data_IF_953129006073
#
_entry.id   IF_953129006073
#
_cell.length_a   1.000
_cell.length_b   1.000
_cell.length_c   1.000
_cell.angle_alpha   90.00
_cell.angle_beta   90.00
_cell.angle_gamma   90.00
#
_symmetry.space_group_name_H-M   'P 1'
#
loop_
_entity.id
_entity.type
_entity.pdbx_description
1 polymer ?
#
# COMPACT_ATOMS: atom_id res chain seq x y z
N UNK A 1 -9.70 -50.29 -32.08
CA UNK A 1 -8.70 -48.95 -31.16
C UNK A 1 -7.64 -49.37 -31.72
N UNK A 2 -6.46 -48.82 -32.46
CA UNK A 2 -5.34 -48.50 -32.59
C UNK A 2 -4.38 -48.59 -30.57
N UNK A 3 -3.55 -49.98 -30.82
CA UNK A 3 -3.11 -50.50 -29.84
C UNK A 3 -2.02 -49.25 -28.88
N UNK A 4 -1.62 -48.10 -29.56
CA UNK A 4 -1.35 -47.15 -29.16
C UNK A 4 -1.72 -46.03 -28.40
N UNK A 5 -3.31 -45.99 -28.55
CA UNK A 5 -4.48 -45.39 -28.17
C UNK A 5 -4.69 -45.96 -26.36
N UNK A 6 -4.45 -47.36 -26.13
CA UNK A 6 -4.47 -48.28 -25.22
C UNK A 6 -3.29 -48.18 -23.95
N UNK A 7 -2.33 -47.85 -24.86
CA UNK A 7 -1.32 -46.93 -23.93
C UNK A 7 -0.84 -45.59 -23.22
N UNK A 8 -1.54 -44.93 -23.90
CA UNK A 8 -1.47 -43.40 -23.54
C UNK A 8 -2.26 -43.31 -22.37
N UNK A 9 -3.93 -43.90 -22.66
CA UNK A 9 -4.64 -44.11 -21.55
C UNK A 9 -4.01 -44.51 -20.27
N UNK A 10 -3.59 -45.89 -20.43
CA UNK A 10 -3.42 -46.52 -19.38
C UNK A 10 -1.85 -45.85 -18.25
N UNK A 11 -1.31 -45.24 -19.28
CA UNK A 11 0.17 -44.80 -18.16
C UNK A 11 -0.82 -43.34 -17.90
N UNK A 12 -1.56 -42.45 -18.27
CA UNK A 12 -2.34 -41.23 -17.60
C UNK A 12 -2.91 -41.99 -16.41
N UNK A 13 -3.73 -42.75 -17.00
CA UNK A 13 -4.11 -42.88 -15.42
C UNK A 13 -3.62 -43.41 -14.36
N UNK A 14 -2.30 -44.21 -14.21
CA UNK A 14 -1.37 -44.56 -13.59
C UNK A 14 -0.67 -43.28 -13.04
N UNK A 15 -0.51 -42.27 -13.54
CA UNK A 15 0.27 -41.14 -13.13
C UNK A 15 -0.87 -40.07 -11.91
N UNK A 16 -1.89 -40.11 -12.75
CA UNK A 16 -3.39 -39.61 -11.67
C UNK A 16 -3.29 -40.37 -10.17
N UNK A 17 -3.21 -42.03 -10.42
CA UNK A 17 -3.77 -42.61 -9.18
C UNK A 17 -2.23 -42.56 -8.26
N UNK A 18 -0.66 -42.12 -8.62
CA UNK A 18 0.25 -42.53 -7.68
C UNK A 18 0.07 -41.05 -7.26
N UNK A 19 -0.27 -39.38 -8.07
CA UNK A 19 -0.09 -38.02 -7.34
C UNK A 19 -1.01 -38.62 -6.59
N UNK A 20 -2.53 -39.23 -6.23
CA UNK A 20 -2.89 -39.11 -5.43
C UNK A 20 -3.01 -39.78 -3.96
N UNK A 21 -2.09 -40.77 -4.32
CA UNK A 21 -1.80 -41.56 -3.06
C UNK A 21 -0.43 -41.24 -2.22
N UNK A 22 0.24 -40.43 -2.99
CA UNK A 22 1.59 -39.09 -2.44
C UNK A 22 0.68 -38.26 -1.63
N UNK A 23 -0.20 -37.46 -1.93
CA UNK A 23 -0.91 -36.73 -1.87
C UNK A 23 -1.54 -36.30 -0.85
N UNK A 24 -2.06 -37.47 -0.51
CA UNK A 24 -3.32 -37.83 0.83
C UNK A 24 -2.35 -38.72 2.13
N UNK A 25 -1.00 -39.31 1.94
CA UNK A 25 -0.54 -40.49 2.93
C UNK A 25 0.59 -39.87 3.04
N UNK A 26 1.27 -38.36 2.90
CA UNK A 26 2.25 -38.18 3.57
C UNK A 26 2.01 -37.46 5.20
N UNK A 27 3.02 -38.26 5.96
CA UNK A 27 2.53 -38.05 7.49
C UNK A 27 2.66 -36.60 8.12
N UNK A 28 1.74 -36.16 8.62
CA UNK A 28 1.68 -34.86 9.43
C UNK A 28 2.95 -35.27 10.90
N UNK A 29 4.10 -34.60 10.55
CA UNK A 29 5.04 -34.67 11.68
C UNK A 29 4.36 -34.13 12.74
N UNK A 30 3.91 -34.23 13.55
CA UNK A 30 3.23 -34.09 15.28
C UNK A 30 4.27 -34.13 16.26
N UNK A 31 5.46 -33.34 15.95
CA UNK A 31 6.18 -33.16 17.23
C UNK A 31 5.62 -31.91 18.69
N UNK A 32 4.63 -32.60 19.66
CA UNK A 32 4.70 -31.81 20.80
C UNK A 32 5.92 -31.25 21.54
N UNK A 33 5.64 -29.83 21.51
CA UNK A 33 6.62 -29.22 22.11
C UNK A 33 5.62 -28.32 23.17
N UNK A 34 5.43 -28.79 24.46
CA UNK A 34 4.98 -27.63 25.28
C UNK A 34 6.13 -26.85 25.78
N UNK A 35 5.22 -25.90 25.25
CA UNK A 35 5.68 -24.54 25.72
C UNK A 35 5.22 -23.67 27.03
N UNK A 36 6.17 -22.90 27.98
CA UNK A 36 5.23 -22.70 29.19
C UNK A 36 5.63 -21.58 28.80
N UNK A 37 3.96 -21.05 28.95
CA UNK A 37 3.71 -19.52 28.89
C UNK A 37 3.78 -18.89 30.08
N UNK A 38 5.11 -17.83 30.05
CA UNK A 38 5.05 -17.17 31.18
C UNK A 38 4.53 -16.05 30.44
N UNK A 39 3.42 -15.54 31.45
CA UNK A 39 2.32 -14.69 31.55
C UNK A 39 3.11 -13.50 31.61
N UNK A 40 3.05 -12.40 30.55
CA UNK A 40 3.99 -11.10 30.61
C UNK A 40 2.33 -9.97 30.81
N UNK A 41 2.11 -9.82 32.07
CA UNK A 41 0.86 -8.36 32.29
C UNK A 41 1.95 -7.44 31.88
N UNK A 42 1.54 -7.14 30.49
CA UNK A 42 1.49 -5.50 29.90
C UNK A 42 0.06 -4.53 31.30
N UNK A 43 0.38 -3.62 31.51
CA UNK A 43 -0.60 -3.05 32.44
C UNK A 43 -1.38 -2.09 31.30
N UNK A 44 -2.74 -2.16 31.84
CA UNK A 44 -3.82 -1.41 30.69
C UNK A 44 -3.78 -0.03 31.55
N UNK A 45 -3.40 0.78 30.22
CA UNK A 45 -3.34 2.29 30.98
C UNK A 45 -4.89 2.62 30.32
N UNK A 46 -5.84 2.32 31.63
CA UNK A 46 -6.91 3.31 31.48
C UNK A 46 -6.97 5.00 31.45
N UNK A 47 -7.70 5.26 30.34
CA UNK A 47 -7.83 6.69 30.19
C UNK A 47 -8.40 7.49 31.16
N UNK A 48 -8.50 8.04 31.61
CA UNK A 48 -8.63 9.48 32.62
C UNK A 48 -8.30 11.08 32.28
N UNK A 49 -9.03 11.77 31.59
CA UNK A 49 -8.74 12.94 31.42
C UNK A 49 -8.46 13.82 32.75
N UNK A 50 -7.63 14.88 33.06
CA UNK A 50 -7.54 15.96 33.50
C UNK A 50 -7.00 17.12 32.98
N UNK A 51 -7.07 18.15 32.71
CA UNK A 51 -6.60 19.72 32.52
C UNK A 51 -5.87 19.68 33.91
N UNK A 52 -4.62 20.43 33.88
CA UNK A 52 -4.23 21.71 34.61
C UNK A 52 -2.67 22.16 33.85
N UNK A 53 -3.30 23.16 33.58
CA UNK A 53 -1.73 24.40 33.82
C UNK A 53 -0.12 23.76 33.97
N UNK A 54 0.01 24.88 33.54
CA UNK A 54 1.86 25.28 33.03
C UNK A 54 2.69 25.37 34.44
N UNK A 55 4.07 25.38 34.15
CA UNK A 55 4.41 25.67 34.74
C UNK A 55 6.30 25.17 34.06
N UNK A 56 6.68 26.03 33.59
CA UNK A 56 8.09 26.76 33.28
C UNK A 56 9.44 25.59 33.93
N UNK A 57 10.44 24.94 32.86
CA UNK A 57 11.91 24.66 33.43
C UNK A 57 12.51 25.04 32.38
N UNK A 58 13.23 26.06 31.96
CA UNK A 58 14.46 26.60 31.42
C UNK A 58 15.54 25.82 31.89
N UNK A 59 16.17 25.54 30.99
CA UNK A 59 17.49 25.35 30.04
C UNK A 59 18.00 23.83 30.77
N UNK A 60 18.93 23.28 29.92
CA UNK A 60 19.96 22.60 29.77
C UNK A 60 20.15 22.74 28.66
N UNK A 61 21.88 23.77 27.83
CA UNK A 61 22.42 23.62 26.75
C UNK A 61 23.57 21.94 26.92
N UNK A 62 23.69 21.37 25.54
CA UNK A 62 24.60 20.20 25.54
C UNK A 62 25.68 20.81 24.22
N UNK A 63 26.71 20.86 24.85
CA UNK A 63 27.89 21.00 24.31
C UNK A 63 28.04 20.31 23.11
N UNK A 64 28.37 20.84 21.97
CA UNK A 64 29.09 19.27 20.71
C UNK A 64 30.20 19.02 21.36
N UNK A 65 30.31 17.51 20.82
CA UNK A 65 32.09 16.75 21.19
C UNK A 65 32.87 17.43 19.97
N UNK A 66 34.36 17.46 20.51
CA UNK A 66 34.98 17.56 19.44
C UNK A 66 35.76 16.10 19.42
N UNK A 67 35.20 15.27 18.04
CA UNK A 67 36.29 14.48 17.30
C UNK A 67 37.97 14.84 16.65
N UNK A 68 39.07 14.18 17.37
CA UNK A 68 40.22 14.25 16.52
C UNK A 68 40.04 13.74 15.49
N UNK A 69 40.78 14.51 14.23
CA UNK A 69 40.88 14.51 13.12
C UNK A 69 42.65 13.93 13.04
N UNK A 70 43.05 12.46 12.71
CA UNK A 70 44.43 12.26 12.70
C UNK A 70 44.56 12.56 11.22
N UNK A 71 46.06 12.76 10.50
CA UNK A 71 46.10 13.05 9.48
C UNK A 71 46.27 12.07 8.27
N UNK A 72 45.97 12.21 7.00
CA UNK A 72 46.63 11.56 5.98
C UNK A 72 46.35 12.24 4.95
N UNK A 73 48.26 12.59 4.46
CA UNK A 73 48.15 13.49 3.29
C UNK A 73 48.39 12.44 2.31
N UNK A 74 48.24 13.19 0.80
CA UNK A 74 48.32 13.08 -0.53
C UNK A 74 47.58 12.33 -1.18
N UNK A 75 46.82 12.70 -1.78
CA UNK A 75 46.80 12.41 -3.55
C UNK A 75 45.91 13.63 -4.16
N UNK A 76 46.16 13.71 -5.65
CA UNK A 76 46.14 15.28 -5.97
C UNK A 76 44.92 15.38 -6.56
N UNK A 77 44.47 16.40 -6.16
CA UNK A 77 44.00 17.97 -7.12
C UNK A 77 43.56 17.65 -8.29
N UNK A 78 42.33 17.95 -7.89
CA UNK A 78 40.93 18.64 -9.21
C UNK A 78 40.58 18.32 -10.81
N UNK A 79 39.57 17.46 -10.22
CA UNK A 79 38.39 17.75 -10.81
C UNK A 79 38.16 18.92 -10.57
N UNK A 80 37.90 19.83 -12.17
CA UNK A 80 36.64 21.48 -11.98
C UNK A 80 35.37 20.92 -11.22
N UNK A 81 35.55 20.90 -10.07
CA UNK A 81 33.62 21.20 -9.97
C UNK A 81 33.13 22.47 -10.21
N UNK A 82 32.34 22.88 -10.95
CA UNK A 82 31.84 24.09 -11.48
C UNK A 82 30.48 23.84 -10.41
N UNK A 83 31.03 24.02 -9.28
CA UNK A 83 29.77 24.00 -8.43
C UNK A 83 28.81 25.18 -9.13
N UNK A 84 27.97 24.80 -9.68
CA UNK A 84 26.97 25.97 -10.23
C UNK A 84 26.44 25.48 -8.81
N UNK A 85 25.81 26.68 -8.12
CA UNK A 85 25.11 27.14 -7.52
C UNK A 85 23.98 26.92 -7.34
N UNK A 86 23.38 25.77 -7.09
CA UNK A 86 21.73 25.26 -7.38
C UNK A 86 21.69 26.15 -6.11
N UNK A 87 20.63 27.17 -6.77
CA UNK A 87 19.47 27.69 -5.64
C UNK A 87 18.49 27.28 -5.45
N UNK A 88 18.71 26.89 -4.12
CA UNK A 88 18.09 25.65 -3.48
C UNK A 88 16.36 26.56 -2.96
N UNK A 89 15.25 25.98 -3.19
CA UNK A 89 14.11 26.51 -3.42
C UNK A 89 13.37 26.04 -1.33
N UNK A 90 13.31 27.27 -0.74
CA UNK A 90 12.76 26.88 0.85
C UNK A 90 11.20 26.07 0.55
N UNK A 91 11.75 25.59 1.99
CA UNK A 91 10.40 24.06 1.92
C UNK A 91 9.04 24.43 1.70
N UNK A 92 8.71 25.66 1.98
CA UNK A 92 7.67 26.33 2.07
C UNK A 92 7.12 26.75 0.91
N UNK A 93 8.30 26.89 -0.35
CA UNK A 93 7.77 27.50 -1.59
C UNK A 93 7.72 26.43 -2.70
N UNK A 94 7.51 26.41 -4.00
CA UNK A 94 6.83 25.69 -4.86
C UNK A 94 8.07 24.53 -5.75
N UNK A 95 8.54 23.94 -4.43
CA UNK A 95 9.22 22.50 -4.99
C UNK A 95 8.52 21.44 -5.27
N UNK A 96 9.25 20.45 -6.31
CA UNK A 96 8.18 19.13 -6.37
C UNK A 96 9.52 18.20 -6.28
N UNK A 97 10.62 18.29 -6.35
CA UNK A 97 11.53 17.37 -6.37
C UNK A 97 12.49 17.68 -5.35
N UNK A 98 12.58 16.56 -3.97
CA UNK A 98 13.18 16.91 -3.14
C UNK A 98 14.97 17.28 -3.48
N UNK A 99 15.26 15.96 -4.24
CA UNK A 99 16.91 15.73 -4.27
C UNK A 99 17.12 17.17 -5.13
N UNK A 100 15.98 17.27 -5.72
CA UNK A 100 16.69 18.90 -7.08
C UNK A 100 16.82 20.06 -6.22
N UNK A 101 15.05 20.18 -5.47
CA UNK A 101 14.88 21.79 -5.35
C UNK A 101 15.39 22.07 -3.52
N UNK A 102 15.33 20.93 -2.84
CA UNK A 102 16.07 21.30 -1.29
C UNK A 102 17.15 21.30 -0.43
N UNK A 103 17.38 21.79 0.21
CA UNK A 103 18.74 21.43 1.24
C UNK A 103 18.99 20.26 1.79
N UNK A 104 19.89 19.94 1.93
CA UNK A 104 19.71 18.04 2.68
C UNK A 104 19.32 18.17 3.79
N UNK A 105 19.34 19.44 4.70
CA UNK A 105 18.61 19.31 5.86
C UNK A 105 16.70 19.51 6.07
N UNK A 106 16.24 19.96 4.71
CA UNK A 106 14.96 20.04 4.26
C UNK A 106 14.87 18.60 3.55
N UNK A 107 15.32 17.73 2.84
CA UNK A 107 15.11 16.37 2.53
C UNK A 107 15.09 15.40 3.56
N UNK A 108 15.87 15.42 4.40
CA UNK A 108 15.84 14.77 5.82
C UNK A 108 14.61 14.76 6.58
N UNK A 109 13.97 16.26 7.00
CA UNK A 109 12.85 16.56 7.52
C UNK A 109 11.73 16.65 6.86
N UNK A 110 11.65 16.16 5.02
CA UNK A 110 10.76 15.90 4.38
C UNK A 110 10.55 14.22 4.66
N UNK A 111 11.84 13.71 4.63
CA UNK A 111 12.11 11.90 4.42
C UNK A 111 11.22 11.77 6.38
N UNK A 112 11.68 12.29 7.22
CA UNK A 112 10.58 11.93 8.46
C UNK A 112 9.32 12.56 8.78
N UNK A 113 8.80 13.26 7.89
CA UNK A 113 7.45 13.59 7.73
C UNK A 113 6.83 12.64 6.74
N UNK A 114 7.28 12.14 5.81
CA UNK A 114 6.91 11.24 5.19
C UNK A 114 6.60 9.98 5.69
N UNK A 115 7.57 9.71 6.75
CA UNK A 115 7.43 8.04 7.47
C UNK A 115 6.64 8.18 8.74
N UNK A 116 6.26 9.65 9.24
CA UNK A 116 5.32 9.91 10.20
C UNK A 116 3.90 9.57 9.55
N UNK A 117 3.48 9.86 8.17
CA UNK A 117 2.79 10.10 7.61
C UNK A 117 2.38 8.22 6.96
N UNK A 118 3.46 7.02 6.72
CA UNK A 118 3.59 6.09 6.27
C UNK A 118 2.98 5.75 7.24
N UNK A 119 3.12 5.93 8.59
CA UNK A 119 2.80 5.07 10.07
C UNK A 119 1.22 5.69 10.03
N UNK A 120 1.39 6.69 10.11
CA UNK A 120 -0.32 6.67 10.40
C UNK A 120 -1.17 6.55 9.61
N UNK A 121 -0.95 6.17 7.52
CA UNK A 121 -1.59 5.25 6.64
C UNK A 121 -1.29 3.88 7.35
N UNK A 122 -0.99 3.55 7.87
CA UNK A 122 -0.61 2.63 8.07
C UNK A 122 0.17 1.16 6.63
N UNK A 123 1.60 2.24 6.44
CA UNK A 123 2.04 1.22 5.68
C UNK A 123 3.36 0.35 6.62
N UNK A 124 3.16 -1.05 6.19
CA UNK A 124 3.70 -2.18 6.97
C UNK A 124 3.50 -2.99 6.56
N UNK A 125 4.66 -4.11 6.21
CA UNK A 125 4.68 -5.07 5.46
C UNK A 125 4.76 -6.20 6.28
N UNK A 126 4.24 -7.66 6.12
CA UNK A 126 4.39 -8.67 6.51
C UNK A 126 5.49 -9.35 5.77
N UNK A 127 6.61 -9.71 6.09
CA UNK A 127 7.59 -10.31 5.36
C UNK A 127 7.36 -11.70 5.26
N UNK A 128 6.99 -11.90 3.57
CA UNK A 128 7.47 -13.09 2.92
C UNK A 128 8.36 -13.68 3.42
N UNK A 129 8.06 -15.56 3.89
CA UNK A 129 9.24 -15.85 4.37
C UNK A 129 10.90 -16.19 4.05
N UNK A 130 11.08 -15.35 2.64
CA UNK A 130 11.77 -15.86 1.77
C UNK A 130 12.91 -13.98 1.87
N UNK A 131 12.19 -12.77 2.44
CA UNK A 131 12.51 -11.64 2.18
C UNK A 131 13.41 -10.89 3.66
N UNK A 132 14.39 -11.85 3.79
CA UNK A 132 14.55 -11.61 5.71
C UNK A 132 15.64 -10.40 5.46
N UNK A 133 16.48 -10.51 4.56
CA UNK A 133 17.24 -9.11 5.03
C UNK A 133 17.49 -7.92 4.17
N UNK A 134 16.82 -7.82 2.88
CA UNK A 134 16.64 -6.08 2.35
C UNK A 134 15.72 -5.32 2.89
N UNK A 135 14.42 -5.69 3.49
CA UNK A 135 13.42 -5.14 3.91
C UNK A 135 13.48 -3.66 5.04
N UNK A 136 14.07 -3.89 5.95
CA UNK A 136 13.81 -3.31 7.15
C UNK A 136 14.47 -1.81 6.69
N UNK A 137 15.23 -1.57 5.94
CA UNK A 137 15.96 -0.03 5.75
C UNK A 137 15.36 1.03 5.11
N UNK A 138 14.41 0.14 4.11
CA UNK A 138 13.35 0.85 3.39
C UNK A 138 11.89 0.55 3.35
N UNK A 139 12.14 -0.19 4.43
CA UNK A 139 10.40 0.20 5.37
C UNK A 139 10.58 -0.23 6.87
N UNK A 140 10.90 0.82 7.43
CA UNK A 140 11.24 0.99 8.91
C UNK A 140 10.00 0.69 9.75
N UNK A 141 8.52 0.86 9.12
CA UNK A 141 7.29 1.26 10.10
C UNK A 141 7.02 -1.26 10.45
N UNK A 142 8.09 -1.92 8.98
CA UNK A 142 7.72 -3.43 9.13
C UNK A 142 7.65 -3.87 11.32
N UNK A 143 8.84 -3.45 11.56
CA UNK A 143 8.90 -3.41 12.93
C UNK A 143 7.40 -3.43 13.55
N UNK A 144 6.32 -2.83 13.47
CA UNK A 144 4.92 -2.59 14.08
C UNK A 144 4.13 -4.25 13.80
N UNK A 145 4.12 -4.67 12.54
CA UNK A 145 3.49 -6.05 11.49
C UNK A 145 4.29 -6.93 12.74
N UNK A 146 5.52 -6.98 12.56
CA UNK A 146 6.61 -8.05 13.04
C UNK A 146 5.94 -8.74 14.52
N UNK A 147 5.58 -8.22 15.38
CA UNK A 147 5.07 -9.55 16.45
C UNK A 147 3.80 -10.37 15.24
N UNK A 148 2.85 -9.70 14.67
CA UNK A 148 2.16 -10.40 14.13
C UNK A 148 2.52 -11.24 13.37
N UNK A 149 3.53 -11.54 12.99
CA UNK A 149 4.31 -12.63 11.22
C UNK A 149 4.66 -13.88 11.74
N UNK A 150 4.57 -14.52 12.78
CA UNK A 150 4.14 -16.41 13.33
C UNK A 150 2.93 -16.06 13.94
N UNK A 151 2.25 -15.21 14.51
CA UNK A 151 1.05 -15.30 15.25
C UNK A 151 0.00 -16.12 14.17
N UNK A 152 -0.73 -17.19 14.73
CA UNK A 152 -2.07 -17.43 14.06
C UNK A 152 -2.98 -16.80 13.64
N UNK A 153 -4.20 -17.16 12.57
CA UNK A 153 -4.68 -15.62 11.94
C UNK A 153 -5.98 -15.55 12.96
N UNK A 154 -6.31 -16.62 13.64
CA UNK A 154 -7.34 -16.49 15.10
C UNK A 154 -6.79 -15.73 16.24
N UNK A 155 -5.52 -15.52 16.74
CA UNK A 155 -5.19 -14.68 17.66
C UNK A 155 -5.61 -13.05 17.03
N UNK A 156 -4.77 -13.22 15.56
CA UNK A 156 -4.58 -11.86 14.79
C UNK A 156 -5.78 -11.02 14.91
N UNK A 157 -7.23 -12.10 14.77
CA UNK A 157 -8.53 -11.52 14.42
C UNK A 157 -8.69 -11.44 16.06
N UNK A 158 -8.69 -11.88 16.95
CA UNK A 158 -9.20 -11.79 18.08
C UNK A 158 -8.55 -10.27 18.60
N UNK A 159 -7.06 -9.69 18.33
CA UNK A 159 -6.55 -8.20 18.52
C UNK A 159 -7.29 -7.25 17.51
N UNK A 160 -7.76 -7.82 16.36
CA UNK A 160 -8.49 -6.94 15.52
C UNK A 160 -9.82 -6.30 16.21
N UNK A 161 -10.63 -7.47 16.88
CA UNK A 161 -11.45 -6.89 17.34
C UNK A 161 -11.82 -6.21 18.87
N UNK A 162 -10.28 -6.05 19.18
CA UNK A 162 -10.27 -5.21 20.23
C UNK A 162 -9.63 -3.71 19.91
N UNK A 163 -9.48 -3.49 18.55
CA UNK A 163 -8.92 -2.18 18.28
C UNK A 163 -7.57 -1.93 17.71
N UNK A 164 -6.79 -3.10 17.68
CA UNK A 164 -5.29 -3.20 17.67
C UNK A 164 -5.34 -2.95 15.65
N UNK A 165 -4.71 -1.87 15.50
CA UNK A 165 -4.59 -1.08 14.41
C UNK A 165 -3.39 -1.82 13.85
N UNK A 166 -2.42 -2.22 13.90
CA UNK A 166 -1.46 -3.01 13.38
C UNK A 166 -1.90 -4.89 13.15
N UNK A 167 -2.71 -5.12 14.21
CA UNK A 167 -3.31 -6.31 13.91
C UNK A 167 -4.22 -6.17 12.94
N UNK A 168 -4.85 -5.53 12.86
CA UNK A 168 -5.91 -4.86 11.37
C UNK A 168 -5.07 -5.31 10.07
N UNK A 169 -3.99 -4.40 10.46
CA UNK A 169 -3.10 -4.28 9.08
C UNK A 169 -2.52 -6.25 8.98
N UNK A 170 -1.97 -6.48 9.76
CA UNK A 170 -1.56 -7.43 9.90
C UNK A 170 -2.50 -8.71 8.85
N UNK A 171 -3.91 -8.93 9.71
CA UNK A 171 -4.78 -9.02 9.19
C UNK A 171 -5.28 -9.05 7.45
N UNK A 172 -5.38 -8.17 7.32
CA UNK A 172 -6.03 -7.73 5.40
C UNK A 172 -4.42 -8.12 4.88
N UNK A 173 -3.26 -8.57 5.01
CA UNK A 173 -2.36 -9.36 4.22
C UNK A 173 -2.25 -10.57 4.59
N UNK A 174 -2.30 -11.40 5.39
CA UNK A 174 -2.16 -12.48 5.55
C UNK A 174 -3.77 -13.03 5.34
N UNK A 175 -4.70 -12.62 4.24
CA UNK A 175 -6.39 -12.89 3.70
C UNK A 175 -6.34 -14.19 3.57
N UNK A 176 -7.25 -15.18 3.97
CA UNK A 176 -7.39 -15.93 3.44
C UNK A 176 -9.04 -16.08 3.58
N UNK A 177 -9.84 -17.24 2.70
CA UNK A 177 -11.50 -16.98 2.24
C UNK A 177 -12.06 -16.96 3.52
N UNK A 178 -11.58 -17.94 4.18
CA UNK A 178 -13.04 -18.18 5.73
C UNK A 178 -12.84 -17.08 6.59
N UNK A 179 -12.41 -15.73 6.28
CA UNK A 179 -12.62 -14.50 7.25
C UNK A 179 -12.93 -13.52 6.53
N UNK A 180 -13.25 -13.70 4.87
CA UNK A 180 -13.50 -12.36 4.24
C UNK A 180 -14.47 -11.39 5.04
N UNK A 181 -15.59 -11.93 5.98
CA UNK A 181 -16.22 -10.59 6.61
C UNK A 181 -15.88 -9.63 7.73
N UNK A 182 -15.06 -10.99 8.37
CA UNK A 182 -14.16 -9.69 9.41
C UNK A 182 -12.99 -9.65 8.89
N UNK A 183 -12.53 -9.46 8.18
CA UNK A 183 -11.73 -8.73 6.79
C UNK A 183 -11.91 -7.47 6.58
N UNK A 184 -13.01 -7.33 6.18
CA UNK A 184 -14.26 -6.26 5.63
C UNK A 184 -14.30 -5.38 6.37
N UNK A 185 -14.82 -5.87 7.86
CA UNK A 185 -15.18 -5.32 8.96
C UNK A 185 -13.82 -4.42 9.36
N UNK A 186 -12.54 -4.79 9.28
CA UNK A 186 -11.18 -4.81 9.52
C UNK A 186 -10.81 -3.28 8.89
N UNK A 187 -10.96 -3.66 7.86
CA UNK A 187 -10.41 -2.77 6.36
C UNK A 187 -11.83 -1.69 6.19
N UNK A 188 -12.80 -1.59 7.00
CA UNK A 188 -13.72 -0.57 6.93
C UNK A 188 -13.18 0.07 8.23
N UNK A 189 -12.82 -0.76 9.34
CA UNK A 189 -12.65 0.55 10.43
C UNK A 189 -11.36 0.89 10.42
N UNK A 190 -10.20 0.32 9.42
CA UNK A 190 -8.78 1.21 9.08
C UNK A 190 -8.96 2.57 8.35
N UNK A 191 -9.97 2.43 7.33
CA UNK A 191 -10.34 3.55 6.64
C UNK A 191 -10.67 4.68 7.62
N UNK A 192 -11.67 4.30 8.54
CA UNK A 192 -12.11 5.50 9.61
C UNK A 192 -11.36 5.74 10.42
N UNK A 193 -10.59 5.45 10.83
CA UNK A 193 -9.07 5.81 11.78
C UNK A 193 -8.05 6.39 10.91
N UNK A 194 -8.32 6.27 9.78
CA UNK A 194 -7.46 7.09 8.62
C UNK A 194 -5.97 5.87 8.51
N UNK A 195 -5.74 4.93 8.52
CA UNK A 195 -4.72 3.87 7.98
C UNK A 195 -5.08 3.29 6.93
N UNK A 196 -5.60 3.95 5.83
CA UNK A 196 -6.01 3.77 4.63
C UNK A 196 -5.32 2.52 3.68
N UNK A 197 -3.64 2.65 3.98
CA UNK A 197 -3.23 1.61 2.85
C UNK A 197 -3.30 0.57 2.38
N UNK A 198 -3.15 -0.57 3.62
CA UNK A 198 -4.04 -2.02 3.30
C UNK A 198 -5.11 -2.13 3.37
N UNK A 199 -6.37 -1.39 3.76
CA UNK A 199 -7.34 -0.91 3.59
C UNK A 199 -7.79 -1.01 2.19
N UNK A 200 -7.32 0.17 1.54
CA UNK A 200 -8.03 0.09 0.24
C UNK A 200 -7.45 -0.85 -0.63
N UNK A 201 -5.96 -1.42 -0.87
CA UNK A 201 -5.53 -2.25 -1.49
C UNK A 201 -6.36 -3.72 -1.21
N UNK A 202 -6.59 -4.05 -0.18
CA UNK A 202 -7.38 -5.38 0.12
C UNK A 202 -8.77 -5.17 -0.45
N UNK A 203 -9.45 -4.31 0.05
CA UNK A 203 -10.98 -3.83 -0.59
C UNK A 203 -10.60 -3.75 -2.25
N UNK A 204 -10.11 -3.14 -2.62
CA UNK A 204 -9.98 -3.54 -4.45
C UNK A 204 -9.75 -4.65 -5.11
N UNK A 205 -9.09 -5.22 -4.41
CA UNK A 205 -8.65 -6.76 -4.81
C UNK A 205 -9.81 -7.42 -3.93
N UNK A 206 -10.07 -7.11 -3.41
CA UNK A 206 -11.49 -8.34 -3.33
C UNK A 206 -12.73 -8.31 -4.24
N UNK A 207 -12.75 -6.81 -4.18
CA UNK A 207 -13.43 -6.71 -5.68
C UNK A 207 -13.67 -7.42 -6.33
N UNK A 208 -12.42 -7.03 -7.40
CA UNK A 208 -11.72 -6.97 -7.93
C UNK A 208 -11.74 -8.58 -8.45
N UNK A 209 -11.26 -9.77 -7.64
CA UNK A 209 -11.96 -11.16 -7.09
C UNK A 209 -13.15 -11.69 -6.99
N UNK A 210 -14.02 -10.69 -6.88
CA UNK A 210 -15.38 -10.92 -6.80
C UNK A 210 -15.96 -10.97 -8.26
N UNK A 211 -15.46 -9.81 -9.12
CA UNK A 211 -15.83 -10.05 -10.39
C UNK A 211 -15.80 -10.38 -10.91
N UNK A 212 -14.12 -11.62 -11.01
CA UNK A 212 -13.80 -12.60 -11.72
C UNK A 212 -14.64 -13.96 -11.69
N UNK A 213 -14.89 -14.20 -9.84
CA UNK A 213 -15.89 -15.04 -9.57
C UNK A 213 -16.66 -14.69 -9.76
N UNK A 214 -17.86 -13.89 -9.88
CA UNK A 214 -18.81 -13.46 -10.34
C UNK A 214 -19.25 -13.92 -11.89
N UNK A 215 -18.41 -13.24 -12.86
CA UNK A 215 -18.36 -13.95 -14.48
C UNK A 215 -18.21 -15.24 -14.31
N UNK A 216 -16.81 -15.65 -13.85
CA UNK A 216 -16.83 -17.25 -14.04
C UNK A 216 -18.04 -18.27 -13.67
N UNK A 217 -18.84 -17.62 -12.78
CA UNK A 217 -19.90 -18.35 -12.53
C UNK A 217 -21.22 -18.47 -13.02
N UNK A 218 -21.31 -17.14 -13.32
CA UNK A 218 -22.78 -16.74 -14.47
C UNK A 218 -22.77 -16.71 -15.30
N UNK A 219 -21.62 -16.31 -16.31
CA UNK A 219 -21.33 -15.55 -17.76
C UNK A 219 -21.57 -14.88 -17.95
N UNK A 220 -21.77 -13.66 -17.31
CA UNK A 220 -22.92 -12.18 -17.47
C UNK A 220 -21.85 -11.24 -16.64
N UNK A 221 -22.12 -9.94 -17.45
CA UNK A 221 -21.40 -8.92 -16.63
C UNK A 221 -21.93 -8.16 -15.45
N UNK A 222 -23.63 -8.40 -15.14
CA UNK A 222 -24.30 -7.74 -14.47
C UNK A 222 -23.18 -7.43 -13.20
N UNK A 223 -23.37 -8.49 -12.20
CA UNK A 223 -22.69 -8.57 -10.71
C UNK A 223 -21.08 -8.01 -10.85
N UNK A 224 -20.48 -8.66 -12.48
CA UNK A 224 -18.95 -8.30 -12.56
C UNK A 224 -18.74 -6.85 -12.26
N UNK A 225 -19.75 -6.08 -13.11
CA UNK A 225 -19.98 -4.67 -13.39
C UNK A 225 -20.22 -3.97 -11.89
N UNK A 226 -21.34 -4.77 -10.87
CA UNK A 226 -21.25 -4.20 -9.72
C UNK A 226 -20.00 -4.34 -8.76
N UNK A 227 -18.95 -4.90 -9.20
CA UNK A 227 -17.96 -5.69 -8.37
C UNK A 227 -16.71 -4.11 -8.43
N UNK A 228 -16.61 -3.91 -10.08
CA UNK A 228 -15.31 -2.89 -10.66
C UNK A 228 -16.35 -1.88 -10.39
N UNK A 229 -17.46 -1.20 -10.23
CA UNK A 229 -17.53 -0.07 -9.45
C UNK A 229 -17.11 0.05 -8.20
N UNK A 230 -17.29 -0.97 -7.65
CA UNK A 230 -17.00 -0.77 -6.03
C UNK A 230 -15.48 -1.09 -6.09
N UNK A 231 -14.59 -1.53 -7.23
CA UNK A 231 -13.89 -1.41 -6.78
C UNK A 231 -13.33 0.20 -7.08
N UNK A 232 -13.55 0.68 -8.63
CA UNK A 232 -13.28 1.78 -8.69
C UNK A 232 -13.63 3.03 -7.71
N UNK A 233 -14.67 3.14 -7.03
CA UNK A 233 -14.90 4.11 -5.78
C UNK A 233 -13.82 3.89 -4.96
N UNK A 234 -13.64 2.72 -4.39
CA UNK A 234 -12.44 2.47 -3.53
C UNK A 234 -11.05 3.10 -4.27
N UNK A 235 -10.73 3.35 -5.40
CA UNK A 235 -9.77 2.86 -6.05
C UNK A 235 -9.70 5.25 -6.06
N UNK A 236 -10.87 5.83 -6.01
CA UNK A 236 -10.70 7.43 -6.03
C UNK A 236 -11.21 7.50 -4.52
N UNK A 237 -11.18 6.79 -3.58
CA UNK A 237 -11.13 7.44 -2.39
C UNK A 237 -10.11 6.55 -1.78
N UNK A 238 -9.40 6.21 -2.01
CA UNK A 238 -7.57 6.08 -1.99
C UNK A 238 -7.00 7.11 -2.70
N UNK A 239 -7.10 7.20 -3.52
CA UNK A 239 -6.23 8.57 -4.66
C UNK A 239 -6.45 10.29 -3.92
N UNK A 240 -8.10 10.24 -3.14
CA UNK A 240 -8.39 11.49 -2.53
C UNK A 240 -7.22 11.47 -0.85
N UNK A 241 -7.24 10.25 -0.43
CA UNK A 241 -6.63 10.36 0.80
C UNK A 241 -4.87 10.34 0.98
N UNK A 242 -4.62 10.27 -0.46
CA UNK A 242 -3.29 10.35 -0.98
C UNK A 242 -2.69 8.88 -0.71
N UNK A 243 -3.14 8.20 -1.39
CA UNK A 243 -2.77 6.83 -1.31
C UNK A 243 -2.58 5.65 -2.29
N UNK A 244 -1.36 5.59 -2.54
CA UNK A 244 -0.85 5.21 -3.41
C UNK A 244 -1.05 3.42 -4.06
N UNK A 245 -1.60 2.78 -2.80
CA UNK A 245 -1.82 1.61 -2.83
C UNK A 245 -2.79 1.10 -3.71
N UNK A 246 -3.71 2.48 -3.89
CA UNK A 246 -5.30 2.21 -4.51
C UNK A 246 -4.93 2.02 -6.19
N UNK A 247 -4.15 2.59 -6.60
CA UNK A 247 -3.62 2.39 -7.61
C UNK A 247 -2.65 1.39 -7.92
N UNK A 248 -1.83 0.88 -7.09
CA UNK A 248 -1.21 -0.79 -7.58
C UNK A 248 -1.96 -1.27 -7.06
N UNK A 249 -2.77 -1.29 -6.19
CA UNK A 249 -3.94 -2.73 -6.51
C UNK A 249 -5.09 -2.39 -7.56
N UNK A 250 -5.55 -1.15 -8.03
CA UNK A 250 -6.28 -1.55 -9.35
C UNK A 250 -5.30 -1.96 -10.49
N UNK A 251 -4.60 -1.05 -10.65
CA UNK A 251 -4.08 -1.08 -12.38
C UNK A 251 -2.76 -2.70 -11.98
N UNK A 252 -2.83 -3.00 -10.88
CA UNK A 252 -1.73 -3.83 -11.23
C UNK A 252 -2.97 -5.53 -10.98
N UNK A 253 -3.80 -5.19 -10.74
CA UNK A 253 -4.81 -6.57 -11.17
C UNK A 253 -5.56 -6.09 -12.87
N UNK A 254 -5.61 -5.03 -13.07
CA UNK A 254 -6.55 -5.22 -14.19
C UNK A 254 -5.44 -5.56 -15.29
N UNK A 255 -4.22 -4.97 -15.49
CA UNK A 255 -3.13 -5.04 -16.43
C UNK A 255 -2.28 -6.18 -16.19
N UNK A 256 -2.88 -7.34 -15.53
CA UNK A 256 -2.06 -8.38 -15.91
C UNK A 256 -3.25 -9.69 -15.56
N UNK A 257 -4.20 -9.37 -15.62
CA UNK A 257 -5.35 -10.30 -15.86
C UNK A 257 -6.07 -10.60 -17.03
N UNK A 258 -6.25 -11.89 -17.94
CA UNK A 258 -6.55 -12.12 -18.96
C UNK A 258 -8.53 -11.41 -19.06
N UNK A 259 -9.05 -11.84 -17.78
CA UNK A 259 -10.28 -11.49 -18.13
C UNK A 259 -10.32 -10.27 -18.00
N UNK A 260 -9.63 -9.21 -17.41
CA UNK A 260 -9.74 -7.53 -17.21
C UNK A 260 -8.93 -7.11 -18.88
N UNK A 261 -7.85 -7.72 -19.13
CA UNK A 261 -7.71 -7.48 -20.85
C UNK A 261 -9.05 -8.02 -21.58
N UNK A 262 -8.94 -8.85 -21.54
CA UNK A 262 -11.27 -8.82 -22.63
C UNK A 262 -12.05 -8.69 -22.24
N UNK A 263 -13.14 -9.60 -21.56
CA UNK A 263 -14.10 -9.35 -21.49
C UNK A 263 -14.86 -8.28 -20.32
N UNK A 264 -13.96 -8.42 -19.32
CA UNK A 264 -14.19 -7.67 -18.25
C UNK A 264 -13.47 -6.25 -18.69
N UNK A 265 -13.10 -5.46 -19.48
CA UNK A 265 -12.30 -4.68 -19.69
C UNK A 265 -12.70 -3.35 -19.23
N UNK A 266 -12.14 -2.64 -18.31
CA UNK A 266 -13.03 -1.37 -17.78
C UNK A 266 -13.33 -0.14 -18.33
N UNK A 267 -12.52 0.12 -19.61
CA UNK A 267 -13.49 0.63 -20.59
C UNK A 267 -14.48 0.50 -21.25
N UNK A 268 -14.68 -0.96 -21.46
CA UNK A 268 -16.27 -1.46 -22.19
C UNK A 268 -17.17 -1.86 -20.89
N UNK A 269 -16.97 -2.45 -19.97
CA UNK A 269 -17.57 -2.75 -18.84
C UNK A 269 -18.25 -1.52 -18.51
N UNK A 270 -17.24 -0.41 -17.75
CA UNK A 270 -17.56 0.72 -17.02
C UNK A 270 -17.97 1.98 -17.82
N UNK A 271 -18.09 2.00 -19.36
CA UNK A 271 -18.53 3.43 -20.29
C UNK A 271 -19.74 3.82 -19.83
N UNK A 272 -20.71 3.36 -19.34
CA UNK A 272 -21.61 4.06 -18.64
C UNK A 272 -21.90 4.52 -17.07
N UNK A 273 -20.53 3.73 -16.70
CA UNK A 273 -21.33 3.47 -14.76
C UNK A 273 -20.70 4.56 -13.97
N UNK A 274 -20.23 6.02 -14.75
CA UNK A 274 -20.02 7.07 -13.64
C UNK A 274 -20.99 7.52 -12.85
N UNK A 275 -22.11 7.48 -13.20
CA UNK A 275 -23.27 7.91 -11.83
C UNK A 275 -23.03 6.69 -11.09
N UNK A 276 -23.35 5.45 -11.29
CA UNK A 276 -23.19 4.38 -10.13
C UNK A 276 -22.05 4.61 -9.46
N UNK A 277 -20.73 4.99 -9.88
CA UNK A 277 -19.05 4.78 -9.52
C UNK A 277 -19.51 6.14 -8.37
N UNK A 278 -20.36 7.51 -8.83
CA UNK A 278 -20.23 8.42 -8.29
C UNK A 278 -20.86 8.55 -6.85
N UNK A 279 -22.49 7.62 -7.10
CA UNK A 279 -23.11 7.31 -5.94
C UNK A 279 -22.30 6.26 -4.73
N UNK A 280 -21.90 5.14 -5.20
CA UNK A 280 -21.02 4.59 -4.81
C UNK A 280 -20.10 4.97 -3.70
N UNK A 281 -19.03 6.11 -4.32
CA UNK A 281 -18.24 6.52 -3.84
C UNK A 281 -18.67 7.70 -2.65
N UNK A 282 -19.90 8.43 -3.24
CA UNK A 282 -20.52 9.47 -1.50
C UNK A 282 -20.87 8.32 -1.17
N UNK A 283 -21.61 7.62 -0.85
CA UNK A 283 -21.85 6.54 -0.27
C UNK A 283 -20.97 5.78 0.89
N UNK A 284 -19.81 5.71 0.29
CA UNK A 284 -18.51 5.07 1.15
C UNK A 284 -17.84 6.71 2.08
N UNK A 285 -17.65 7.67 1.45
CA UNK A 285 -17.43 8.79 1.86
C UNK A 285 -18.75 9.07 2.99
N UNK A 286 -19.90 8.81 3.48
CA UNK A 286 -20.86 8.88 4.41
C UNK A 286 -20.65 7.45 5.20
N UNK A 287 -20.33 6.66 4.58
CA UNK A 287 -20.01 5.30 5.49
C UNK A 287 -18.83 5.81 6.88
N UNK A 288 -17.90 6.45 6.32
CA UNK A 288 -16.60 6.62 6.67
C UNK A 288 -16.71 7.78 7.45
N UNK A 289 -17.25 8.53 7.35
CA UNK A 289 -17.88 10.12 8.57
C UNK A 289 -18.90 9.45 9.20
N UNK A 290 -19.89 8.75 9.13
CA UNK A 290 -20.51 8.20 10.42
C UNK A 290 -19.64 7.09 11.01
N UNK A 291 -18.64 6.66 10.69
CA UNK A 291 -17.97 5.73 11.54
C UNK A 291 -16.91 6.36 12.44
N UNK A 292 -16.59 7.05 11.66
CA UNK A 292 -15.57 8.63 12.55
C UNK A 292 -16.29 9.08 13.64
N UNK A 293 -17.51 9.84 13.35
CA UNK A 293 -18.46 10.37 14.69
C UNK A 293 -18.65 9.70 15.36
N UNK A 294 -19.08 8.22 15.23
CA UNK A 294 -19.19 7.01 16.40
C UNK A 294 -18.12 6.65 17.23
N UNK A 295 -16.98 6.84 16.64
CA UNK A 295 -15.77 6.89 17.50
C UNK A 295 -14.77 7.88 17.67
N UNK A 296 -15.84 9.15 17.50
CA UNK A 296 -14.77 10.36 17.98
C UNK A 296 -13.71 10.47 17.88
N UNK A 297 -13.53 10.01 16.43
CA UNK A 297 -11.99 10.51 15.84
C UNK A 297 -11.78 11.48 14.66
N UNK A 298 -10.94 12.17 14.71
CA UNK A 298 -10.99 13.53 13.96
C UNK A 298 -9.45 13.21 12.78
N UNK A 299 -9.31 12.86 11.27
CA UNK A 299 -8.56 12.61 10.92
C UNK A 299 -7.40 13.48 10.77
N UNK A 300 -6.29 12.79 10.68
CA UNK A 300 -4.96 14.25 10.61
C UNK A 300 -4.94 14.68 9.03
N UNK A 301 -5.17 15.84 8.79
CA UNK A 301 -5.01 16.37 7.29
C UNK A 301 -3.73 15.61 7.19
N UNK A 302 -3.05 15.54 5.57
CA UNK A 302 -1.58 15.36 5.34
C UNK A 302 -0.84 16.52 5.13
N UNK A 303 0.57 16.24 5.60
CA UNK A 303 1.13 18.14 5.23
C UNK A 303 1.41 17.78 3.81
N UNK A 304 1.54 19.23 3.64
CA UNK A 304 1.97 19.69 2.17
C UNK A 304 3.28 19.28 1.79
N UNK A 305 4.20 18.97 2.26
CA UNK A 305 5.46 18.15 1.86
C UNK A 305 4.80 16.72 1.43
N UNK A 306 3.98 15.94 2.18
CA UNK A 306 3.49 14.76 1.67
C UNK A 306 2.63 14.95 0.20
N UNK A 307 1.69 15.70 -0.03
CA UNK A 307 1.13 16.09 -1.14
C UNK A 307 2.17 15.91 -2.33
N UNK A 308 3.19 16.77 -2.04
CA UNK A 308 3.82 17.27 -2.99
C UNK A 308 4.60 15.58 -3.40
N UNK A 309 5.09 14.77 -2.47
CA UNK A 309 5.39 13.53 -2.69
C UNK A 309 4.29 12.55 -3.08
N UNK A 310 3.45 12.80 -3.30
CA UNK A 310 2.56 11.97 -3.86
C UNK A 310 2.41 12.13 -4.91
N UNK A 311 2.44 13.27 -5.35
CA UNK A 311 2.56 13.83 -7.19
C UNK A 311 3.65 13.37 -7.99
N UNK A 312 4.88 13.05 -7.19
CA UNK A 312 5.76 12.05 -7.64
C UNK A 312 5.45 10.33 -8.02
N UNK A 313 4.94 10.32 -6.80
CA UNK A 313 4.28 8.69 -6.72
C UNK A 313 2.57 8.46 -8.23
N UNK A 314 2.34 9.50 -8.12
CA UNK A 314 1.33 9.82 -9.91
C UNK A 314 1.55 9.96 -10.77
N UNK A 315 2.90 10.54 -10.45
CA UNK A 315 3.59 10.62 -12.07
C UNK A 315 4.26 9.66 -12.50
N UNK A 316 5.13 9.03 -11.86
CA UNK A 316 5.66 7.65 -12.11
C UNK A 316 4.90 6.54 -12.33
N UNK A 317 3.97 6.73 -11.55
CA UNK A 317 2.39 5.62 -11.98
C UNK A 317 1.82 6.38 -13.73
N UNK A 318 1.37 7.54 -14.16
CA UNK A 318 1.01 7.93 -15.40
C UNK A 318 2.30 7.32 -16.33
N UNK A 319 3.77 7.57 -15.75
CA UNK A 319 4.49 7.38 -16.77
C UNK A 319 4.65 5.74 -17.02
N UNK A 320 4.71 4.92 -16.22
CA UNK A 320 4.99 3.42 -15.99
C UNK A 320 3.46 2.54 -16.65
N UNK A 321 2.86 2.91 -16.20
CA UNK A 321 1.37 2.65 -16.24
C UNK A 321 0.16 3.15 -17.26
N UNK A 322 0.74 3.63 -18.53
CA UNK A 322 -0.60 4.67 -18.81
C UNK A 322 -1.93 3.84 -19.84
N UNK A 323 -1.81 3.19 -19.84
CA UNK A 323 -2.99 2.02 -20.30
C UNK A 323 -3.97 2.04 -19.09
N UNK A 324 -3.64 1.22 -18.27
CA UNK A 324 -4.46 1.52 -17.15
C UNK A 324 -4.88 2.80 -16.54
N UNK A 325 -4.03 3.91 -16.28
CA UNK A 325 -4.93 4.88 -16.26
C UNK A 325 -5.39 5.62 -16.71
N UNK A 326 -5.41 5.35 -17.92
CA UNK A 326 -6.84 5.69 -19.43
C UNK A 326 -7.78 4.95 -18.91
N UNK A 327 -7.81 3.74 -18.52
CA UNK A 327 -9.13 2.56 -18.28
C UNK A 327 -9.49 3.52 -17.17
N UNK A 328 -8.63 3.93 -16.18
CA UNK A 328 -8.86 4.64 -14.79
C UNK A 328 -9.92 5.37 -14.92
N UNK A 329 -9.15 6.38 -16.06
CA UNK A 329 -9.89 8.11 -15.84
C UNK A 329 -10.83 7.86 -16.94
N UNK A 330 -11.31 6.85 -18.03
CA UNK A 330 -12.68 6.95 -18.27
C UNK A 330 -13.71 6.77 -18.25
N UNK A 331 -13.20 5.79 -16.63
CA UNK A 331 -14.55 5.87 -15.86
C UNK A 331 -14.46 6.54 -14.90
N UNK A 332 -14.41 7.90 -15.01
CA UNK A 332 -14.60 8.55 -13.75
C UNK A 332 -14.70 10.09 -14.36
N UNK A 333 -15.56 10.29 -13.56
CA UNK A 333 -15.52 12.23 -13.59
C UNK A 333 -14.57 13.44 -13.56
N UNK A 334 -14.32 13.85 -14.41
CA UNK A 334 -12.99 14.96 -13.74
C UNK A 334 -13.14 15.62 -13.06
N UNK A 335 -13.78 15.54 -12.20
CA UNK A 335 -13.83 16.29 -11.00
C UNK A 335 -13.45 15.23 -9.37
N UNK A 336 -13.40 14.02 -9.93
CA UNK A 336 -12.93 13.34 -9.14
C UNK A 336 -11.62 12.75 -8.47
N UNK A 337 -10.60 13.27 -8.89
CA UNK A 337 -8.97 13.52 -9.21
C UNK A 337 -8.63 14.76 -9.33
N UNK A 338 -8.81 15.27 -8.12
CA UNK A 338 -8.00 16.79 -7.90
C UNK A 338 -6.62 16.40 -7.93
N UNK A 339 -5.95 15.86 -7.50
CA UNK A 339 -4.61 15.69 -6.93
C UNK A 339 -3.47 14.97 -8.31
N UNK A 340 -4.57 15.09 -9.83
CA UNK A 340 -4.04 14.24 -10.71
C UNK A 340 -3.24 15.11 -11.72
N UNK A 341 -3.34 16.28 -11.25
CA UNK A 341 -2.89 17.50 -12.50
C UNK A 341 -2.48 18.69 -12.10
N UNK A 342 -1.51 18.56 -11.12
CA UNK A 342 -0.65 19.39 -10.68
C UNK A 342 0.48 19.81 -11.09
N UNK A 343 1.67 21.03 -11.12
CA UNK A 343 2.76 21.47 -11.88
C UNK A 343 3.89 20.25 -11.25
N UNK A 344 3.80 19.64 -10.02
CA UNK A 344 4.70 18.53 -9.66
C UNK A 344 4.25 17.65 -10.30
N UNK A 345 3.67 17.24 -10.27
CA UNK A 345 3.35 15.98 -11.45
C UNK A 345 3.30 16.22 -12.85
N UNK A 346 3.21 16.97 -13.70
CA UNK A 346 4.04 17.67 -14.80
C UNK A 346 5.50 17.43 -14.96
N UNK A 347 6.24 17.98 -13.55
CA UNK A 347 7.50 18.60 -13.84
C UNK A 347 8.05 16.97 -13.61
N UNK A 348 7.83 16.26 -12.35
CA UNK A 348 8.08 14.65 -12.24
C UNK A 348 7.90 13.78 -14.02
N UNK A 349 6.92 13.94 -14.48
CA UNK A 349 6.80 13.02 -15.62
C UNK A 349 7.76 13.65 -16.72
N UNK A 350 7.84 14.75 -16.67
CA UNK A 350 8.99 15.12 -17.89
C UNK A 350 10.69 14.90 -17.09
N UNK A 351 10.75 15.11 -16.02
CA UNK A 351 12.02 14.69 -15.49
C UNK A 351 12.36 13.18 -15.67
N UNK A 352 11.24 12.50 -15.24
CA UNK A 352 11.06 10.60 -15.87
C UNK A 352 11.72 10.44 -17.35
N UNK A 353 10.81 11.19 -18.35
CA UNK A 353 11.75 11.14 -19.47
C UNK A 353 12.60 11.35 -20.07
N UNK A 354 13.47 12.54 -19.66
CA UNK A 354 15.14 13.03 -19.58
C UNK A 354 16.13 11.80 -18.78
N UNK A 355 15.68 11.29 -18.07
CA UNK A 355 16.20 10.29 -17.42
C UNK A 355 16.34 9.18 -18.56
N UNK A 356 14.96 8.74 -18.95
CA UNK A 356 15.61 7.85 -19.91
C UNK A 356 15.60 7.93 -21.81
N UNK A 357 15.61 9.29 -21.79
CA UNK A 357 16.10 9.93 -23.15
C UNK A 357 17.69 9.99 -22.58
N UNK A 358 17.71 9.66 -21.96
CA UNK A 358 19.54 9.78 -21.39
C UNK A 358 20.08 8.56 -21.29
N UNK A 359 19.71 7.65 -20.26
CA UNK A 359 19.62 6.09 -20.57
C UNK A 359 19.83 5.09 -21.79
N UNK A 360 18.70 5.90 -22.81
CA UNK A 360 18.86 5.36 -24.16
C UNK A 360 20.19 5.61 -25.03
N UNK A 361 20.65 6.98 -24.62
CA UNK A 361 21.76 7.11 -25.28
C UNK A 361 22.82 6.64 -25.17
N UNK A 362 23.00 5.96 -24.09
CA UNK A 362 24.05 5.57 -23.29
C UNK A 362 23.87 4.05 -23.69
N UNK A 363 23.15 3.40 -24.64
CA UNK A 363 23.15 2.12 -25.42
C UNK A 363 23.23 2.11 -26.50
#
# INVERSE_FOLDING_TARGET
MSSKAIAIVSVSVLVIVCFWFFYWNAPIAKDNLEFQVVESKFPLVNKTASTLDSDIVENQSHKPIESHILGHEDLPTKLPIVADKKDFVDLEDAWCIPSDDLRIEDQDFVAALQNDWMEYSGVAYIKQNDAVYDDDQNHPNNVFVAPYQEMPIEEIKDLTLLGDKWAMIAFLQKSTMDYRDEQYAAAMNLLAIGASYHAIEYLIISELASAKTSFRRTKTLDKSREHMINAVAYTIYGLNELNISALTAYAGNISQDELFQGVLNPSLTLADAQGDISIRYETLLRDIKEARQAQGISPQDPPEEVKKLFARDIASFKFRRKEAMEQLYTALAPSHLSTDNTECVDRHINNLRIIKEQMASLK
#
